data_IF_565267400004
#
_entry.id   IF_565267400004
#
_cell.length_a   1.000
_cell.length_b   1.000
_cell.length_c   1.000
_cell.angle_alpha   90.00
_cell.angle_beta   90.00
_cell.angle_gamma   90.00
#
_symmetry.space_group_name_H-M   'P 1'
#
loop_
_entity.id
_entity.type
_entity.pdbx_description
1 polymer ?
#
# COMPACT_ATOMS: atom_id res chain seq x y z
N UNK A 1 16.02 -12.15 -8.03
CA UNK A 1 15.60 -12.10 -9.52
C UNK A 1 14.80 -11.57 -10.07
N UNK A 2 14.87 -10.68 -10.98
CA UNK A 2 13.56 -9.46 -11.22
C UNK A 2 12.37 -9.96 -11.12
N UNK A 3 11.51 -9.18 -11.16
CA UNK A 3 10.02 -9.56 -11.10
C UNK A 3 9.36 -9.30 -12.39
N UNK A 4 8.95 -10.58 -12.57
CA UNK A 4 8.56 -10.34 -14.52
C UNK A 4 6.86 -10.15 -13.70
N UNK A 5 6.12 -11.02 -12.86
CA UNK A 5 4.44 -10.48 -12.63
C UNK A 5 4.33 -10.19 -11.61
N UNK A 6 3.14 -9.10 -11.43
CA UNK A 6 2.96 -8.71 -9.26
C UNK A 6 1.68 -8.76 -9.59
N UNK A 7 1.18 -9.26 -8.75
CA UNK A 7 -0.46 -8.89 -8.44
C UNK A 7 -0.79 -7.77 -7.21
N UNK A 8 -1.66 -6.73 -7.20
CA UNK A 8 -1.89 -5.89 -6.19
C UNK A 8 -3.44 -6.27 -6.19
N UNK A 9 -3.73 -6.65 -4.72
CA UNK A 9 -4.83 -6.63 -4.29
C UNK A 9 -5.53 -5.10 -4.21
N UNK A 10 -7.06 -4.87 -4.62
CA UNK A 10 -7.18 -3.79 -4.34
C UNK A 10 -7.51 -2.56 -5.36
N UNK A 11 -7.92 -2.30 -6.09
CA UNK A 11 -7.55 -1.16 -7.09
C UNK A 11 -7.95 0.55 -6.72
N UNK A 12 -8.69 0.37 -5.68
CA UNK A 12 -8.66 2.10 -5.37
C UNK A 12 -7.58 3.32 -5.46
N UNK A 13 -7.70 4.20 -4.66
CA UNK A 13 -6.30 5.23 -4.75
C UNK A 13 -5.23 4.99 -4.44
N UNK A 14 -4.99 4.15 -4.05
CA UNK A 14 -3.66 3.37 -3.60
C UNK A 14 -3.01 2.47 -4.85
N UNK A 15 -4.32 1.10 -4.59
CA UNK A 15 -3.46 -0.13 -5.71
C UNK A 15 -3.51 0.00 -7.19
N UNK A 16 -4.45 1.27 -8.01
CA UNK A 16 -4.65 1.35 -8.95
C UNK A 16 -3.70 2.00 -9.61
N UNK A 17 -2.83 3.43 -8.87
CA UNK A 17 -1.90 4.09 -9.30
C UNK A 17 -0.94 3.02 -8.79
N UNK A 18 -0.63 1.83 -7.67
CA UNK A 18 0.66 1.31 -7.71
C UNK A 18 0.88 0.85 -9.10
N UNK A 19 -0.56 -0.06 -9.01
CA UNK A 19 -0.43 -0.87 -10.13
C UNK A 19 0.38 -0.71 -11.79
N UNK A 20 -0.52 0.94 -12.04
CA UNK A 20 -0.39 1.44 -13.33
C UNK A 20 1.45 1.76 -13.29
N UNK A 21 2.17 2.11 -12.41
CA UNK A 21 3.04 2.61 -11.92
C UNK A 21 4.35 1.75 -12.34
N UNK A 22 3.77 0.61 -11.52
CA UNK A 22 4.38 -0.90 -11.78
C UNK A 22 4.43 -1.51 -13.41
N UNK A 23 3.27 -1.40 -14.04
CA UNK A 23 3.35 -1.84 -15.46
C UNK A 23 4.17 -1.02 -16.45
N UNK A 24 4.09 0.59 -16.12
CA UNK A 24 5.05 1.60 -16.88
C UNK A 24 6.48 1.09 -16.98
N UNK A 25 6.63 0.24 -15.90
CA UNK A 25 8.18 -0.31 -15.58
C UNK A 25 8.59 -1.45 -16.75
N UNK A 26 8.03 -2.31 -17.51
CA UNK A 26 7.42 -3.34 -18.24
C UNK A 26 7.25 -4.44 -17.04
N UNK A 27 6.62 -4.46 -16.04
CA UNK A 27 6.28 -5.66 -15.42
C UNK A 27 4.92 -6.12 -16.13
N UNK A 28 4.36 -7.15 -16.15
CA UNK A 28 2.99 -7.40 -15.88
C UNK A 28 2.66 -7.58 -14.61
N UNK A 29 1.35 -6.82 -14.63
CA UNK A 29 0.50 -6.48 -13.62
C UNK A 29 -0.80 -7.00 -13.63
N UNK A 30 -1.25 -7.90 -12.00
CA UNK A 30 -2.60 -8.02 -12.30
C UNK A 30 -2.98 -7.48 -11.36
N UNK A 31 -4.32 -6.83 -11.59
CA UNK A 31 -5.03 -6.03 -10.53
C UNK A 31 -6.12 -6.75 -10.38
N UNK A 32 -6.64 -6.89 -9.00
CA UNK A 32 -7.25 -7.94 -8.53
C UNK A 32 -8.42 -6.96 -7.37
N UNK A 33 -9.91 -6.96 -7.92
CA UNK A 33 -10.79 -6.28 -7.19
C UNK A 33 -12.25 -6.63 -7.38
N UNK A 34 -12.87 -6.82 -5.76
CA UNK A 34 -14.01 -7.25 -6.04
C UNK A 34 -15.46 -6.79 -6.78
N UNK A 35 -14.83 -5.77 -7.12
CA UNK A 35 -15.84 -4.45 -7.96
C UNK A 35 -15.62 -4.39 -9.38
N UNK A 36 -16.66 -5.21 -9.93
CA UNK A 36 -16.61 -5.65 -11.16
C UNK A 36 -16.53 -4.60 -12.13
N UNK A 37 -17.71 -3.11 -11.43
CA UNK A 37 -17.54 -2.42 -12.50
C UNK A 37 -16.10 -1.31 -12.61
N UNK A 38 -15.42 -1.47 -11.43
CA UNK A 38 -13.95 -1.42 -11.45
C UNK A 38 -12.81 -1.77 -12.11
N UNK A 39 -13.39 -3.14 -12.00
CA UNK A 39 -12.46 -4.29 -13.50
C UNK A 39 -12.52 -4.13 -14.34
N UNK A 40 -13.91 -3.70 -14.82
CA UNK A 40 -14.39 -3.87 -16.60
C UNK A 40 -13.96 -1.99 -17.18
N UNK A 41 -14.27 -0.88 -15.92
CA UNK A 41 -13.31 0.00 -16.22
C UNK A 41 -12.18 0.28 -16.63
N UNK A 42 -11.26 -0.59 -15.82
CA UNK A 42 -9.66 -0.45 -15.89
C UNK A 42 -9.30 -1.24 -17.35
N UNK A 43 -10.21 -2.02 -17.41
CA UNK A 43 -9.61 -3.50 -18.61
C UNK A 43 -10.60 -2.10 -20.46
N UNK A 44 -10.88 -1.53 -20.20
CA UNK A 44 -11.63 -0.23 -21.11
C UNK A 44 -10.34 1.40 -21.07
N UNK A 45 -9.07 0.63 -20.38
CA UNK A 45 -8.26 1.54 -20.29
C UNK A 45 -8.69 2.78 -19.26
N UNK A 46 -9.82 2.66 -18.81
CA UNK A 46 -10.35 4.11 -17.92
C UNK A 46 -9.99 3.74 -16.54
N UNK A 47 -10.54 5.11 -15.81
CA UNK A 47 -10.47 4.92 -14.12
C UNK A 47 -11.61 5.36 -13.64
N UNK A 48 -11.74 4.46 -12.48
CA UNK A 48 -12.78 4.88 -11.39
C UNK A 48 -12.70 5.68 -10.10
N UNK A 49 -11.47 6.59 -9.96
CA UNK A 49 -11.08 7.05 -8.92
C UNK A 49 -10.68 8.50 -9.95
N UNK A 50 -10.20 9.99 -9.29
CA UNK A 50 -10.27 10.84 -9.36
C UNK A 50 -8.35 11.00 -9.06
N UNK A 51 -7.90 10.94 -9.92
CA UNK A 51 -6.28 11.69 -9.59
C UNK A 51 -5.83 11.47 -11.40
N UNK A 52 -4.99 13.27 -11.06
CA UNK A 52 -4.46 13.55 -12.36
C UNK A 52 -3.23 12.79 -12.44
N UNK A 53 -3.52 13.01 -14.40
CA UNK A 53 -2.48 11.95 -15.43
C UNK A 53 -2.95 10.59 -15.12
N UNK A 54 -3.53 9.94 -14.26
CA UNK A 54 -3.68 8.36 -14.04
C UNK A 54 -4.53 7.81 -14.82
N UNK A 55 -5.62 8.58 -15.77
CA UNK A 55 -6.33 8.12 -16.99
C UNK A 55 -5.34 7.62 -18.08
N UNK A 56 -4.08 8.31 -18.07
CA UNK A 56 -3.15 8.43 -19.41
C UNK A 56 -2.22 7.37 -18.87
N UNK A 57 -1.63 6.67 -17.80
CA UNK A 57 -0.79 5.88 -17.67
C UNK A 57 -1.72 4.90 -17.34
N UNK A 58 -2.60 5.03 -17.10
CA UNK A 58 -3.68 3.85 -17.36
C UNK A 58 -4.19 3.10 -18.82
N UNK A 59 -4.31 4.06 -19.44
CA UNK A 59 -4.78 3.92 -20.64
C UNK A 59 -3.65 2.85 -21.49
N UNK A 60 -2.43 3.41 -21.35
CA UNK A 60 -0.59 3.31 -21.74
C UNK A 60 -0.49 1.74 -21.82
N UNK A 61 -1.04 1.72 -20.40
CA UNK A 61 -0.40 0.21 -19.78
C UNK A 61 -1.43 -1.15 -20.41
N UNK A 62 -2.46 -0.85 -20.23
CA UNK A 62 -3.15 -1.43 -20.47
C UNK A 62 -3.72 -1.81 -21.99
N UNK A 63 -3.49 -0.66 -22.67
CA UNK A 63 -3.31 -1.56 -24.13
C UNK A 63 -2.02 -1.77 -24.87
N UNK A 64 -0.86 -1.83 -24.29
CA UNK A 64 0.13 -2.38 -24.45
C UNK A 64 -0.25 -4.20 -23.48
N UNK A 65 -0.91 -4.52 -22.90
CA UNK A 65 -0.90 -5.42 -22.40
C UNK A 65 0.02 -6.11 -21.12
N UNK A 66 0.24 -4.68 -20.71
CA UNK A 66 1.09 -4.30 -19.33
C UNK A 66 0.24 -4.48 -17.50
N UNK A 67 -1.06 -4.48 -17.84
CA UNK A 67 -1.91 -3.76 -16.74
C UNK A 67 -2.94 -4.74 -17.13
N UNK A 68 -3.82 -5.43 -16.65
CA UNK A 68 -5.14 -6.16 -16.73
C UNK A 68 -5.93 -6.10 -15.25
N UNK A 69 -7.03 -5.70 -15.28
CA UNK A 69 -7.54 -6.10 -14.05
C UNK A 69 -8.77 -7.52 -14.19
N UNK A 70 -9.03 -7.93 -12.82
CA UNK A 70 -9.87 -9.63 -12.67
C UNK A 70 -10.46 -9.44 -11.14
N UNK A 71 -11.48 -10.33 -10.92
CA UNK A 71 -12.32 -10.61 -9.84
C UNK A 71 -11.58 -11.83 -9.07
N UNK A 72 -10.55 -12.16 -9.59
CA UNK A 72 -9.81 -13.42 -8.85
C UNK A 72 -8.29 -13.36 -9.06
N UNK A 73 -7.82 -13.58 -7.84
CA UNK A 73 -5.70 -13.89 -7.68
C UNK A 73 -5.70 -14.93 -8.63
N UNK A 74 -4.46 -14.80 -9.41
CA UNK A 74 -3.61 -15.37 -10.29
C UNK A 74 -2.14 -15.59 -9.33
N UNK A 75 -1.51 -16.88 -10.13
CA UNK A 75 -0.31 -16.83 -9.48
C UNK A 75 0.65 -15.98 -10.28
N UNK A 76 1.61 -15.03 -9.00
CA UNK A 76 2.30 -13.75 -9.24
C UNK A 76 3.82 -14.16 -8.86
N UNK A 77 5.11 -13.32 -8.86
CA UNK A 77 6.34 -13.44 -7.95
C UNK A 77 5.71 -12.47 -6.55
N UNK A 78 4.98 -11.29 -6.47
CA UNK A 78 4.46 -10.65 -5.29
C UNK A 78 2.84 -10.36 -5.58
N UNK A 79 2.77 -10.17 -4.31
CA UNK A 79 1.16 -9.95 -4.09
C UNK A 79 1.19 -8.58 -3.12
N UNK A 80 0.34 -7.25 -3.59
CA UNK A 80 0.39 -6.10 -2.61
C UNK A 80 -0.89 -5.71 -2.50
N UNK A 81 -1.21 -5.76 -1.03
CA UNK A 81 -2.46 -5.57 -0.59
C UNK A 81 -2.49 -4.04 -0.47
N UNK A 82 -3.29 -3.68 -0.63
CA UNK A 82 -3.81 -2.09 -0.83
C UNK A 82 -4.79 -1.89 -0.31
N UNK A 83 -5.86 -2.88 0.13
CA UNK A 83 -7.51 -2.78 0.64
C UNK A 83 -7.49 -2.04 1.72
N UNK A 84 -8.79 -1.45 2.29
CA UNK A 84 -9.70 -0.96 2.52
C UNK A 84 -9.07 -1.38 4.17
N UNK A 85 -8.93 -0.63 5.35
CA UNK A 85 -8.84 -0.68 6.80
C UNK A 85 -9.70 0.37 7.93
N UNK A 86 -11.21 0.29 7.27
CA UNK A 86 -11.94 0.88 8.06
C UNK A 86 -11.95 0.97 9.60
N UNK A 87 -12.41 1.26 10.33
CA UNK A 87 -13.10 1.30 11.58
C UNK A 87 -14.34 0.40 11.73
N UNK A 88 -14.26 0.02 12.53
CA UNK A 88 -15.90 -0.77 13.20
C UNK A 88 -16.01 -0.65 14.39
N UNK A 89 -17.55 -0.57 15.14
CA UNK A 89 -18.52 -0.16 16.10
C UNK A 89 -18.06 1.12 16.48
N UNK A 90 -18.27 1.24 17.68
CA UNK A 90 -18.78 2.66 18.69
C UNK A 90 -16.93 2.65 19.29
N UNK A 91 -15.89 2.22 18.86
CA UNK A 91 -14.79 1.92 20.00
C UNK A 91 -14.12 2.19 19.38
N UNK A 92 -14.53 2.54 17.94
CA UNK A 92 -13.66 2.83 16.69
C UNK A 92 -12.29 1.82 15.87
N UNK A 93 -12.58 0.81 16.85
CA UNK A 93 -11.65 -0.37 16.46
C UNK A 93 -11.34 -1.10 14.81
N UNK A 94 -9.91 -1.19 14.61
CA UNK A 94 -9.82 -1.05 13.34
C UNK A 94 -10.22 -2.66 12.51
N UNK A 95 -10.91 -2.28 11.17
CA UNK A 95 -11.65 -3.77 10.31
C UNK A 95 -10.72 -4.07 9.96
N UNK A 96 -9.89 -5.33 10.32
CA UNK A 96 -8.62 -6.30 9.21
C UNK A 96 -9.67 -7.20 8.31
N UNK A 97 -11.17 -7.56 8.81
CA UNK A 97 -11.77 -8.13 8.17
C UNK A 97 -11.34 -8.75 5.88
N UNK A 98 -11.02 -6.92 6.11
CA UNK A 98 -10.43 -6.78 3.96
C UNK A 98 -8.77 -7.66 3.54
N UNK A 99 -8.06 -7.25 4.84
CA UNK A 99 -6.95 -7.84 4.91
C UNK A 99 -6.75 -9.49 5.08
N UNK A 100 -7.76 -9.70 5.77
CA UNK A 100 -8.34 -11.27 6.14
C UNK A 100 -8.87 -12.04 4.85
N UNK A 101 -9.82 -11.13 4.23
CA UNK A 101 -10.59 -11.77 2.77
C UNK A 101 -9.24 -11.52 1.85
N UNK A 102 -8.59 -10.75 1.49
CA UNK A 102 -7.25 -10.46 0.71
C UNK A 102 -5.99 -11.79 0.89
N UNK A 103 -6.10 -12.00 2.03
CA UNK A 103 -5.17 -13.51 2.34
C UNK A 103 -6.10 -14.41 2.11
N UNK A 104 -7.08 -14.72 1.78
CA UNK A 104 -7.66 -15.77 2.03
C UNK A 104 -7.99 -15.66 -0.18
N UNK A 105 -8.44 -15.05 -0.96
CA UNK A 105 -8.03 -14.72 -2.23
C UNK A 105 -6.65 -14.94 -3.15
N UNK A 106 -5.20 -14.84 -2.04
CA UNK A 106 -4.01 -15.14 -2.44
C UNK A 106 -3.83 -16.07 -2.43
N UNK A 107 -4.24 -16.63 -0.93
CA UNK A 107 -3.57 -18.25 -0.40
C UNK A 107 -3.57 -19.11 -1.94
N UNK A 108 -4.48 -19.67 -2.53
CA UNK A 108 -5.00 -20.66 -3.95
C UNK A 108 -3.79 -20.15 -4.34
N UNK A 109 -3.14 -19.55 -4.69
CA UNK A 109 -2.11 -18.95 -5.49
C UNK A 109 -0.73 -18.75 -5.44
N UNK A 110 -0.27 -18.61 -3.77
CA UNK A 110 1.20 -18.67 -3.82
C UNK A 110 1.64 -20.00 -3.79
N UNK A 111 2.80 -19.50 -4.14
CA UNK A 111 3.96 -20.46 -4.55
C UNK A 111 4.97 -19.86 -3.61
N UNK A 112 6.46 -20.81 -3.41
CA UNK A 112 7.56 -20.84 -2.72
C UNK A 112 8.24 -19.92 -3.30
N UNK A 113 8.72 -18.74 -2.72
CA UNK A 113 9.56 -17.15 -3.17
C UNK A 113 8.59 -16.67 -2.97
N UNK A 114 7.31 -16.17 -3.21
CA UNK A 114 6.70 -15.52 -3.37
C UNK A 114 6.81 -14.23 -2.16
N UNK A 115 6.74 -13.41 -2.80
CA UNK A 115 6.69 -12.28 -1.76
C UNK A 115 5.26 -11.34 -1.41
N UNK A 116 4.94 -11.16 -0.52
CA UNK A 116 3.04 -10.69 0.17
C UNK A 116 3.59 -9.00 0.90
N UNK A 117 3.55 -8.26 0.48
CA UNK A 117 3.42 -6.65 0.96
C UNK A 117 2.01 -6.19 1.11
N UNK A 118 1.74 -6.43 2.49
CA UNK A 118 0.57 -4.93 3.45
C UNK A 118 0.85 -3.49 2.79
N UNK A 119 0.08 -2.74 2.30
CA UNK A 119 0.79 -1.30 1.62
C UNK A 119 -0.61 -0.44 2.76
N UNK A 120 -1.90 -1.11 2.79
CA UNK A 120 -2.57 -0.51 3.38
C UNK A 120 -2.38 -0.41 5.05
N UNK A 121 -2.90 1.26 5.24
CA UNK A 121 -2.67 1.63 6.69
C UNK A 121 -3.08 0.70 7.53
N UNK A 122 -2.67 0.20 8.68
CA UNK A 122 -2.63 -0.77 9.44
C UNK A 122 -2.12 -0.36 10.73
N UNK A 123 -3.03 -1.10 11.74
CA UNK A 123 -2.62 -1.05 13.29
C UNK A 123 -1.34 -1.67 13.60
N UNK A 124 -0.33 -1.49 14.49
CA UNK A 124 1.01 -2.14 14.76
C UNK A 124 0.14 -3.87 15.08
N UNK A 125 1.20 -4.68 14.31
CA UNK A 125 0.60 -6.59 13.87
C UNK A 125 -0.11 -6.93 12.87
N UNK A 126 -0.62 -5.95 12.66
CA UNK A 126 -1.55 -6.44 11.18
C UNK A 126 -0.85 -7.41 10.25
N UNK A 127 0.43 -6.74 9.84
CA UNK A 127 1.68 -7.43 9.16
C UNK A 127 1.72 -9.47 9.19
N UNK A 128 1.81 -9.08 10.90
CA UNK A 128 1.96 -10.36 11.85
C UNK A 128 0.33 -11.40 11.73
N UNK A 129 -0.70 -10.58 11.40
CA UNK A 129 -1.82 -11.17 11.45
C UNK A 129 -2.15 -11.94 9.85
N UNK A 130 -1.84 -11.06 8.86
CA UNK A 130 -1.69 -11.29 7.44
C UNK A 130 -0.97 -12.81 7.49
N UNK A 131 0.31 -12.61 7.64
CA UNK A 131 1.05 -13.75 7.78
C UNK A 131 0.65 -15.04 8.57
N UNK A 132 -0.11 -14.98 9.88
CA UNK A 132 -1.10 -15.68 10.57
C UNK A 132 -1.89 -16.16 9.27
N UNK A 133 -3.12 -15.71 9.09
CA UNK A 133 -4.21 -16.02 7.78
C UNK A 133 -3.48 -17.19 6.82
N UNK A 134 -2.54 -15.97 6.28
CA UNK A 134 -1.48 -16.85 5.14
C UNK A 134 -1.36 -18.66 5.28
N UNK A 135 -0.72 -18.38 6.78
CA UNK A 135 -0.39 -19.78 7.04
C UNK A 135 -1.30 -20.83 7.36
N UNK A 136 -2.27 -20.42 8.12
CA UNK A 136 -4.13 -20.79 8.28
C UNK A 136 -4.43 -21.39 6.35
N UNK A 137 -4.50 -20.71 6.07
CA UNK A 137 -4.53 -21.28 4.29
C UNK A 137 -3.91 -22.65 3.94
N UNK A 138 -2.45 -21.81 4.38
CA UNK A 138 -1.02 -22.95 3.79
C UNK A 138 -0.52 -22.90 4.39
N UNK A 139 -1.11 -24.51 5.28
CA UNK A 139 0.00 -25.17 6.47
C UNK A 139 1.11 -25.80 5.32
N UNK A 140 1.09 -26.18 4.43
CA UNK A 140 2.21 -26.77 3.13
C UNK A 140 3.19 -26.11 2.79
N UNK A 141 3.25 -24.48 2.93
CA UNK A 141 4.23 -23.35 2.92
C UNK A 141 4.86 -23.15 4.55
N UNK A 142 5.89 -22.71 4.25
CA UNK A 142 6.62 -22.04 5.65
C UNK A 142 6.75 -20.37 5.40
N UNK A 143 6.41 -19.38 6.74
CA UNK A 143 6.29 -18.05 7.20
C UNK A 143 7.34 -17.84 7.93
N UNK A 144 7.76 -16.79 7.62
CA UNK A 144 8.24 -15.85 8.70
C UNK A 144 8.35 -16.01 10.02
N UNK A 145 7.20 -15.92 10.72
CA UNK A 145 7.12 -16.24 12.08
C UNK A 145 7.71 -17.32 12.61
N UNK A 146 7.78 -18.70 11.58
CA UNK A 146 8.18 -19.81 12.00
C UNK A 146 9.80 -20.19 11.41
N UNK A 147 10.04 -19.12 10.04
CA UNK A 147 11.18 -19.88 9.57
C UNK A 147 12.63 -18.49 9.08
N UNK A 148 11.80 -17.60 10.00
CA UNK A 148 12.63 -16.11 9.50
C UNK A 148 12.88 -16.50 8.27
N UNK A 149 14.20 -16.15 7.97
CA UNK A 149 14.90 -15.74 6.33
C UNK A 149 14.53 -17.04 5.68
N UNK A 150 14.50 -17.84 6.21
CA UNK A 150 14.53 -19.24 5.82
C UNK A 150 12.99 -19.85 4.84
N UNK A 151 11.91 -19.40 5.50
CA UNK A 151 10.72 -19.36 4.63
C UNK A 151 10.91 -19.35 3.91
N UNK A 152 9.58 -20.39 3.06
CA UNK A 152 9.08 -20.57 1.89
C UNK A 152 8.45 -18.70 0.97
N UNK A 153 7.61 -17.93 1.78
CA UNK A 153 6.75 -17.09 1.60
C UNK A 153 7.86 -15.76 2.25
N UNK A 154 7.94 -14.53 1.94
CA UNK A 154 8.26 -13.65 2.24
C UNK A 154 7.16 -12.59 2.67
N UNK A 155 7.24 -11.84 3.74
CA UNK A 155 5.77 -10.78 4.27
C UNK A 155 6.97 -9.29 4.38
N UNK A 156 6.09 -8.38 4.10
CA UNK A 156 6.97 -7.11 4.82
C UNK A 156 5.57 -6.54 4.50
N UNK A 157 5.81 -5.09 5.32
CA UNK A 157 4.56 -4.05 5.47
C UNK A 157 5.51 -2.97 4.81
N UNK A 158 4.94 -2.03 4.00
CA UNK A 158 5.36 -0.86 3.17
C UNK A 158 4.38 0.37 3.03
N UNK A 159 4.14 0.99 4.02
CA UNK A 159 2.87 1.90 3.99
C UNK A 159 3.06 2.66 2.98
N UNK A 160 1.87 2.90 2.22
CA UNK A 160 1.83 4.18 1.30
C UNK A 160 1.98 5.61 2.12
N UNK A 161 2.74 6.56 1.43
CA UNK A 161 2.84 7.95 1.71
C UNK A 161 2.59 9.07 1.31
N UNK A 162 1.41 8.94 0.33
CA UNK A 162 1.42 10.08 -0.89
C UNK A 162 -0.26 10.55 -0.63
N UNK A 163 0.32 12.04 -1.39
CA UNK A 163 -0.74 12.88 -0.99
C UNK A 163 -1.93 13.16 -2.55
N UNK A 164 -3.16 12.97 -2.31
CA UNK A 164 -4.10 12.67 -3.23
C UNK A 164 -3.78 14.56 -4.40
N UNK A 165 -3.96 13.96 -5.54
CA UNK A 165 -3.21 14.63 -6.56
C UNK A 165 -1.91 15.10 -7.06
N UNK A 166 -0.98 14.39 -6.09
CA UNK A 166 0.91 14.06 -6.53
C UNK A 166 0.52 12.20 -6.55
N UNK A 167 -0.27 11.40 -6.66
CA UNK A 167 -0.38 10.03 -6.29
C UNK A 167 0.86 9.52 -7.26
N UNK A 168 0.58 10.02 -8.27
CA UNK A 168 1.78 8.89 -9.59
C UNK A 168 3.32 9.33 -9.40
N UNK A 169 3.85 10.84 -9.18
CA UNK A 169 4.96 11.35 -8.85
C UNK A 169 5.39 10.97 -7.69
N UNK A 170 4.32 11.19 -6.65
CA UNK A 170 5.24 10.53 -5.03
C UNK A 170 5.35 9.13 -4.65
N UNK A 171 4.59 8.48 -5.35
CA UNK A 171 5.03 6.60 -5.45
C UNK A 171 6.32 6.27 -6.13
N UNK A 172 7.01 7.09 -6.57
CA UNK A 172 8.23 7.31 -7.80
C UNK A 172 9.39 7.78 -6.74
N UNK A 173 9.20 9.36 -6.20
CA UNK A 173 10.02 10.41 -6.14
C UNK A 173 10.20 9.78 -4.26
N UNK A 174 9.05 9.87 -3.86
CA UNK A 174 9.19 9.89 -2.31
C UNK A 174 10.33 8.33 -1.62
N UNK A 175 10.86 8.52 -0.59
CA UNK A 175 11.60 7.63 0.05
C UNK A 175 10.32 6.93 0.77
N UNK A 176 10.74 5.02 0.95
CA UNK A 176 9.61 4.26 1.25
C UNK A 176 10.28 3.18 2.82
N UNK A 177 9.40 3.32 3.45
CA UNK A 177 9.73 3.09 4.71
C UNK A 177 9.40 1.23 4.78
N UNK A 178 10.30 0.27 4.65
CA UNK A 178 9.87 -1.17 4.68
C UNK A 178 10.61 -1.77 5.67
N UNK A 179 9.31 -2.35 6.32
CA UNK A 179 9.67 -3.43 7.43
C UNK A 179 9.06 -4.70 6.90
N UNK A 180 10.53 -5.49 6.87
CA UNK A 180 10.25 -6.54 6.80
C UNK A 180 10.04 -7.60 7.83
N UNK A 181 8.94 -8.84 7.98
CA UNK A 181 9.04 -9.93 9.19
C UNK A 181 10.56 -10.80 9.99
N UNK A 182 11.05 -10.58 8.32
CA UNK A 182 12.64 -10.89 8.62
C UNK A 182 13.54 -10.02 7.51
N UNK A 183 14.87 -10.03 7.40
CA UNK A 183 15.78 -9.52 6.80
C UNK A 183 15.34 -9.96 5.28
N UNK A 184 15.47 -11.15 4.62
CA UNK A 184 15.49 -11.67 3.88
C UNK A 184 13.91 -11.47 2.91
N UNK A 185 12.65 -10.76 4.13
CA UNK A 185 11.50 -9.94 3.62
C UNK A 185 11.83 -8.82 2.80
N UNK A 186 12.47 -8.50 3.83
CA UNK A 186 13.38 -6.68 3.91
C UNK A 186 13.79 -6.65 2.41
N UNK A 187 14.77 -7.50 2.22
CA UNK A 187 16.07 -7.40 1.18
C UNK A 187 15.15 -7.70 -0.43
N UNK A 188 14.09 -8.85 -0.07
CA UNK A 188 13.09 -9.07 -1.49
C UNK A 188 11.95 -8.03 -1.79
N UNK A 189 11.35 -6.89 -0.47
CA UNK A 189 10.66 -5.85 -0.42
C UNK A 189 11.40 -4.60 -1.73
N UNK A 190 12.70 -4.23 -1.00
CA UNK A 190 13.29 -3.52 -1.60
C UNK A 190 13.99 -3.67 -3.30
N UNK A 191 13.88 -4.90 -3.33
CA UNK A 191 13.77 -5.65 -5.05
C UNK A 191 12.87 -5.05 -5.75
N UNK A 192 11.95 -5.37 -5.21
CA UNK A 192 10.40 -4.35 -5.92
C UNK A 192 10.20 -3.33 -5.98
N UNK A 193 10.64 -2.46 -5.02
CA UNK A 193 10.14 -0.75 -5.06
C UNK A 193 11.23 -0.39 -6.06
N UNK A 194 12.83 -0.94 -5.81
CA UNK A 194 13.44 -0.36 -6.63
C UNK A 194 13.15 -0.55 -8.05
N UNK A 195 11.99 -0.74 -8.54
CA UNK A 195 12.05 -1.41 -10.02
C UNK A 195 11.48 -0.35 -10.31
N UNK A 196 10.58 0.95 -9.73
CA UNK A 196 9.88 2.21 -9.88
C UNK A 196 10.52 3.21 -8.92
N UNK A 197 10.73 3.09 -7.63
CA UNK A 197 10.84 3.72 -6.51
C UNK A 197 11.99 4.32 -6.73
N UNK A 198 12.41 5.73 -6.87
CA UNK A 198 13.57 6.54 -7.35
C UNK A 198 14.21 7.16 -6.31
N UNK A 199 12.92 7.27 -4.55
CA UNK A 199 13.75 7.45 -3.34
C UNK A 199 14.34 6.35 -2.63
N UNK A 200 14.78 6.59 -1.73
CA UNK A 200 15.28 5.83 -0.79
C UNK A 200 14.55 4.55 0.34
N UNK A 201 15.19 3.44 0.21
CA UNK A 201 14.30 1.90 0.61
C UNK A 201 15.12 2.19 1.96
N UNK A 202 14.22 2.82 3.21
CA UNK A 202 14.57 2.62 4.96
C UNK A 202 14.13 1.28 5.29
N UNK A 203 14.83 0.58 5.68
CA UNK A 203 14.68 -0.57 5.72
C UNK A 203 14.41 -0.87 7.72
N UNK A 204 13.37 -1.10 8.10
CA UNK A 204 12.92 -1.56 9.47
C UNK A 204 12.38 -3.01 10.15
N UNK A 205 11.75 -3.26 11.06
CA UNK A 205 11.17 -4.34 11.08
C UNK A 205 9.38 -3.56 10.84
N UNK A 206 8.61 -4.50 10.62
CA UNK A 206 7.09 -4.31 10.32
C UNK A 206 6.70 -3.50 10.85
N UNK A 207 6.09 -3.88 12.72
CA UNK A 207 5.76 -2.83 13.49
C UNK A 207 6.09 -1.46 13.51
N UNK A 208 7.18 -1.34 13.55
CA UNK A 208 8.14 -0.04 13.03
C UNK A 208 7.49 0.74 12.03
N UNK A 209 7.29 0.32 11.02
CA UNK A 209 6.79 0.51 8.96
C UNK A 209 5.50 0.84 9.72
N UNK A 210 4.73 0.28 10.23
CA UNK A 210 3.49 0.26 10.60
C UNK A 210 3.28 1.52 11.54
N UNK A 211 4.16 1.47 13.10
CA UNK A 211 3.45 2.65 13.18
C UNK A 211 3.99 3.85 13.18
N UNK A 212 5.50 4.07 12.29
CA UNK A 212 5.92 5.24 11.57
C UNK A 212 4.48 5.79 10.33
N UNK A 213 3.78 5.11 9.73
CA UNK A 213 2.63 5.48 9.23
C UNK A 213 1.48 5.96 10.23
N UNK A 214 0.89 5.13 11.07
CA UNK A 214 -0.01 5.91 12.20
C UNK A 214 0.70 7.30 12.88
N UNK A 215 1.86 7.51 12.91
CA UNK A 215 2.62 9.06 14.06
C UNK A 215 2.32 9.54 12.55
N UNK A 216 2.86 9.63 11.60
CA UNK A 216 2.88 10.64 11.01
C UNK A 216 1.72 11.28 10.44
N UNK A 217 -0.04 10.50 10.17
CA UNK A 217 -0.97 10.33 10.25
C UNK A 217 -1.31 11.46 11.59
N UNK A 218 -1.13 10.80 12.64
CA UNK A 218 -1.92 11.52 13.84
C UNK A 218 -0.99 13.34 13.89
N UNK A 219 0.75 13.17 13.76
CA UNK A 219 1.20 14.41 13.60
C UNK A 219 0.93 15.59 13.07
N UNK A 220 0.37 14.84 11.51
CA UNK A 220 -0.19 15.80 10.79
C UNK A 220 -1.65 15.96 11.31
N UNK A 221 -2.88 15.75 11.94
CA UNK A 221 -4.01 15.77 12.37
C UNK A 221 -3.71 16.75 13.44
N UNK A 222 -3.07 16.48 14.48
CA UNK A 222 -2.47 17.36 15.68
C UNK A 222 -2.08 18.98 14.94
N UNK A 223 -1.22 19.01 13.87
CA UNK A 223 -0.79 20.01 13.47
C UNK A 223 -1.70 21.41 12.90
N UNK A 224 -3.16 20.56 12.51
CA UNK A 224 -4.29 20.86 11.56
C UNK A 224 -5.13 21.47 12.53
N UNK A 225 -5.31 20.67 13.38
CA UNK A 225 -6.41 20.90 14.99
C UNK A 225 -5.59 22.16 15.43
N UNK A 226 -4.27 22.07 15.47
CA UNK A 226 -3.87 23.36 16.63
C UNK A 226 -3.61 24.43 15.49
N UNK A 227 -3.59 24.69 14.31
CA UNK A 227 -3.90 25.76 13.07
C UNK A 227 -4.68 26.26 13.20
N UNK A 228 -5.81 25.50 13.21
CA UNK A 228 -7.60 25.60 13.70
C UNK A 228 -8.04 26.46 14.49
N UNK A 229 -7.77 25.91 15.97
CA UNK A 229 -7.67 26.35 16.98
C UNK A 229 -7.04 28.19 17.07
N UNK A 230 -5.79 28.02 16.36
CA UNK A 230 -5.34 29.30 16.82
C UNK A 230 -5.89 30.18 15.81
N UNK A 231 -6.44 30.20 14.60
CA UNK A 231 -7.28 30.84 13.81
C UNK A 231 -8.38 31.12 14.23
N UNK A 232 -9.06 30.24 15.51
CA UNK A 232 -10.32 31.02 16.33
C UNK A 232 -9.66 32.11 16.96
N UNK A 233 -8.71 31.76 18.17
CA UNK A 233 -8.05 32.54 18.69
C UNK A 233 -7.66 33.83 18.33
N UNK A 234 -6.87 34.28 16.84
CA UNK A 234 -6.69 35.20 16.45
C UNK A 234 -7.56 36.05 16.13
N UNK A 235 -8.94 35.34 15.36
CA UNK A 235 -9.75 36.49 15.23
C UNK A 235 -10.97 36.87 16.74
N UNK A 236 -10.71 36.26 17.59
CA UNK A 236 -11.52 36.89 19.11
C UNK A 236 -10.46 37.54 19.38
N UNK A 237 -8.98 37.59 18.86
CA UNK A 237 -8.33 38.43 19.64
C UNK A 237 -7.97 39.85 18.39
N UNK A 238 -8.55 39.89 17.73
CA UNK A 238 -8.39 40.42 16.25
C UNK A 238 -6.94 40.82 15.34
N UNK A 239 -6.09 39.56 15.75
CA UNK A 239 -4.94 39.17 15.64
C UNK A 239 -5.47 38.65 14.09
N UNK A 240 -4.21 39.08 13.29
CA UNK A 240 -4.24 38.43 11.51
C UNK A 240 -3.32 37.12 11.84
N UNK A 241 -3.48 36.36 11.67
CA UNK A 241 -3.72 34.78 11.84
C UNK A 241 -2.03 34.28 10.96
N UNK A 242 -2.37 35.33 9.70
CA UNK A 242 -1.26 34.58 8.36
C UNK A 242 0.11 35.86 9.22
N UNK A 243 -0.15 36.78 9.58
CA UNK A 243 1.17 37.19 10.24
C UNK A 243 1.44 36.47 11.47
N UNK A 244 0.36 36.12 12.23
CA UNK A 244 1.65 35.06 13.43
C UNK A 244 2.16 33.88 13.12
N UNK A 245 1.62 33.65 11.86
CA UNK A 245 2.36 31.91 11.20
C UNK A 245 3.78 32.57 10.90
N UNK A 246 3.96 33.38 9.96
CA UNK A 246 5.21 34.34 9.37
C UNK A 246 5.99 34.34 10.75
N UNK A 247 5.37 34.76 11.68
CA UNK A 247 6.59 35.27 13.23
C UNK A 247 7.05 34.08 13.54
N UNK A 248 6.40 33.00 13.48
CA UNK A 248 5.84 31.92 14.53
C UNK A 248 7.19 30.25 13.84
N UNK A 249 6.88 30.75 12.47
CA UNK A 249 7.68 29.65 11.88
C UNK A 249 9.31 29.96 11.34
#
# INVERSE_FOLDING_TARGET
MPFNKVSVIGLGYIGLPTAAVIASRGIEVVGVDINQHAVDTINAGDIHIVEPDLDIVVRSVVTVGKLRATTKAEPAEAFMVAVPTPFKGDDHSPNLSYIEAAAKTIAPVLEKGNLVILESTSPVGATEKLAGWLKEFRPDLSFPQDKGDSADIKVAHCPERVLPGYVLQELVTNDRVIGGMSKACSDRAVELYKTFVKGECIITGARTAEMAKLTENSFRDVNIAFANELSVICDKLKINVWELIKLAN
#
